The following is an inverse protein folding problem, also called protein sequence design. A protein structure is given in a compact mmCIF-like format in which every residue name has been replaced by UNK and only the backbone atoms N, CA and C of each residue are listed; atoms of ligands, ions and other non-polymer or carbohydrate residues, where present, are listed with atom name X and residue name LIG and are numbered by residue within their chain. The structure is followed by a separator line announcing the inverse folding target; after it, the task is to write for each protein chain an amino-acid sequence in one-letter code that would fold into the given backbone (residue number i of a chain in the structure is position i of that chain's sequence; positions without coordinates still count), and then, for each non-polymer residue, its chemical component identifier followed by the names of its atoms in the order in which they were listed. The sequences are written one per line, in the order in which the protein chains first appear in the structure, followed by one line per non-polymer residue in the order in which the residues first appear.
data_IF_417936439962
#
_entry.id   IF_417936439962
#
_cell.length_a   1.000
_cell.length_b   1.000
_cell.length_c   1.000
_cell.angle_alpha   90.00
_cell.angle_beta   90.00
_cell.angle_gamma   90.00
#
_symmetry.space_group_name_H-M   'P 1'
#
loop_
_entity.id
_entity.type
_entity.pdbx_description
1 polymer ?
#
# COMPACT_ATOMS: atom_id res chain seq x y z
N UNK A 1 -2.56 12.12 24.74
CA UNK A 1 -1.45 10.51 24.07
C UNK A 1 -2.69 9.96 23.80
N UNK A 2 -4.33 9.54 23.70
CA UNK A 2 -5.25 8.71 23.39
C UNK A 2 -5.04 8.70 22.32
N UNK A 3 -5.87 9.86 21.63
CA UNK A 3 -5.58 10.25 19.97
C UNK A 3 -4.56 9.67 19.01
N UNK A 4 -3.10 9.80 19.70
CA UNK A 4 -2.35 9.83 18.46
C UNK A 4 -1.99 7.82 18.55
N UNK A 5 -2.08 7.30 19.84
CA UNK A 5 -2.35 5.43 19.98
C UNK A 5 -3.54 5.48 18.92
N UNK A 6 -4.45 5.48 18.92
CA UNK A 6 -5.64 5.40 17.99
C UNK A 6 -5.47 5.78 16.54
N UNK A 7 -4.86 6.74 16.11
CA UNK A 7 -4.53 7.20 15.05
C UNK A 7 -3.19 6.32 14.18
N UNK A 8 -1.97 5.83 15.19
CA UNK A 8 -1.11 4.58 14.98
C UNK A 8 -1.58 3.35 14.72
N UNK A 9 -2.49 2.96 15.68
CA UNK A 9 -3.22 1.38 15.52
C UNK A 9 -4.80 1.14 14.55
N UNK A 10 -4.89 2.36 14.40
CA UNK A 10 -6.25 2.45 12.94
C UNK A 10 -5.84 3.68 12.42
N UNK A 11 -4.85 3.62 10.98
CA UNK A 11 -4.81 4.91 10.10
C UNK A 11 -5.92 5.37 9.64
N UNK A 12 -6.61 6.73 9.75
CA UNK A 12 -7.91 6.60 8.55
C UNK A 12 -7.48 7.00 7.33
N UNK A 13 -6.18 7.13 6.85
CA UNK A 13 -5.87 7.08 5.61
C UNK A 13 -3.92 7.22 5.36
N UNK A 14 -3.66 7.78 4.16
CA UNK A 14 -2.44 7.67 3.92
C UNK A 14 -1.70 6.20 3.82
N UNK A 15 -0.18 6.44 3.99
CA UNK A 15 0.28 4.96 3.98
C UNK A 15 0.11 3.99 4.77
N UNK A 16 0.12 4.17 5.63
CA UNK A 16 -0.37 3.11 6.60
C UNK A 16 -1.45 2.62 6.20
N UNK A 17 -3.06 3.24 6.22
CA UNK A 17 -3.80 2.59 5.55
C UNK A 17 -3.99 1.90 4.18
N UNK A 18 -3.12 2.29 3.50
CA UNK A 18 -3.00 1.73 2.24
C UNK A 18 -1.99 0.37 2.55
N UNK A 19 -1.09 0.37 3.24
CA UNK A 19 -0.10 -0.68 3.55
C UNK A 19 -0.86 -1.90 4.63
N UNK A 20 -2.17 -1.13 5.15
CA UNK A 20 -2.69 -2.30 6.15
C UNK A 20 -3.69 -2.99 4.86
N UNK A 21 -4.49 -2.58 4.48
CA UNK A 21 -5.33 -3.28 3.44
C UNK A 21 -4.98 -4.10 2.50
N UNK A 22 -3.57 -3.98 1.89
CA UNK A 22 -3.37 -4.59 1.03
C UNK A 22 -1.86 -5.19 1.29
N UNK A 23 -1.13 -5.62 1.86
CA UNK A 23 -0.47 -6.55 2.06
C UNK A 23 -0.91 -7.87 2.18
N UNK A 24 -0.02 -8.68 1.55
CA UNK A 24 -0.02 -10.17 1.91
C UNK A 24 0.25 -10.41 3.12
N UNK A 25 -0.32 -12.07 3.18
CA UNK A 25 0.49 -12.65 4.57
C UNK A 25 1.76 -13.16 4.21
N UNK A 26 3.13 -13.39 5.30
CA UNK A 26 4.14 -13.39 5.08
C UNK A 26 4.56 -14.62 4.20
N UNK A 27 3.78 -15.85 3.89
CA UNK A 27 3.66 -16.91 3.43
C UNK A 27 3.79 -16.50 2.32
N UNK A 28 3.09 -15.59 1.75
CA UNK A 28 3.24 -15.19 0.19
C UNK A 28 3.79 -13.67 -0.04
N UNK A 29 4.98 -13.60 0.80
CA UNK A 29 6.05 -12.82 0.27
C UNK A 29 5.93 -11.72 0.96
N UNK A 30 4.33 -10.86 1.71
CA UNK A 30 4.61 -9.61 2.60
C UNK A 30 4.09 -8.18 1.39
N UNK A 31 3.76 -8.99 -0.06
CA UNK A 31 3.95 -7.84 -0.94
C UNK A 31 2.00 -7.51 -1.12
N UNK A 32 2.30 -6.24 -1.70
CA UNK A 32 1.49 -5.61 -2.06
C UNK A 32 0.45 -6.23 -3.04
N UNK A 33 -1.36 -6.41 -2.83
CA UNK A 33 -1.66 -6.78 -3.70
C UNK A 33 -1.69 -6.80 -4.80
N UNK A 34 -1.60 -5.00 -5.12
CA UNK A 34 -2.44 -4.57 -6.87
C UNK A 34 -0.54 -4.54 -7.40
N UNK A 35 0.48 -4.98 -6.82
CA UNK A 35 1.78 -4.64 -7.06
C UNK A 35 1.98 -6.35 -7.92
N UNK A 36 1.75 -7.46 -7.44
CA UNK A 36 1.93 -8.92 -8.07
C UNK A 36 1.70 -8.88 -9.24
N UNK A 37 2.99 -9.09 -9.95
CA UNK A 37 3.01 -9.62 -11.53
C UNK A 37 4.14 -8.55 -11.94
N UNK A 38 3.90 -7.72 -13.19
CA UNK A 38 4.44 -6.93 -13.55
C UNK A 38 3.71 -5.99 -14.41
N UNK A 39 4.41 -4.84 -14.54
CA UNK A 39 3.11 -3.73 -15.54
C UNK A 39 3.57 -3.49 -16.71
N UNK A 40 4.88 -4.21 -17.05
CA UNK A 40 5.58 -4.09 -18.43
C UNK A 40 6.01 -3.01 -18.78
N UNK A 41 6.63 -2.80 -20.15
CA UNK A 41 7.52 -1.44 -20.23
C UNK A 41 6.82 -0.10 -21.15
N UNK A 42 5.22 -0.39 -21.04
CA UNK A 42 4.85 0.50 -22.15
C UNK A 42 4.85 1.84 -21.65
N UNK A 43 4.76 2.65 -23.16
CA UNK A 43 5.07 4.20 -23.14
C UNK A 43 4.22 4.97 -23.46
N UNK A 44 3.95 5.41 -21.98
CA UNK A 44 3.20 6.40 -21.40
C UNK A 44 2.74 7.55 -22.91
N UNK A 45 1.70 8.91 -22.12
CA UNK A 45 1.34 10.06 -23.09
C UNK A 45 3.11 10.85 -22.42
N UNK A 46 3.10 11.92 -23.73
CA UNK A 46 3.99 12.97 -23.71
C UNK A 46 3.50 13.87 -22.26
N UNK A 47 4.04 14.08 -21.71
CA UNK A 47 3.82 15.10 -20.62
C UNK A 47 3.77 16.40 -19.85
N UNK A 48 4.34 16.49 -21.69
CA UNK A 48 4.72 18.09 -21.74
C UNK A 48 4.22 19.04 -22.99
#
# INVERSE_FOLDING_TARGET
MQLAANSYANPERGWQRMYIDHVNQADKGADLDFLVGSSGPDVTRESH
#
